data_IF_124955535333
#
_entry.id   IF_124955535333
#
_cell.length_a   1.000
_cell.length_b   1.000
_cell.length_c   1.000
_cell.angle_alpha   90.00
_cell.angle_beta   90.00
_cell.angle_gamma   90.00
#
_symmetry.space_group_name_H-M   'P 1'
#
loop_
_entity.id
_entity.type
_entity.pdbx_description
1 polymer ?
#
# COMPACT_ATOMS: atom_id res chain seq x y z
N UNK A 1 16.93 -5.52 -12.38
CA UNK A 1 16.61 -5.00 -11.03
C UNK A 1 16.79 -5.74 -9.65
N UNK A 2 17.21 -5.48 -8.93
CA UNK A 2 17.39 -6.15 -7.24
C UNK A 2 16.77 -5.87 -6.69
N UNK A 3 16.76 -6.77 -5.44
CA UNK A 3 15.93 -6.64 -4.10
C UNK A 3 17.12 -7.20 -3.34
N UNK A 4 17.00 -5.85 -2.22
CA UNK A 4 18.15 -6.43 -1.17
C UNK A 4 17.27 -6.69 -0.38
N UNK A 5 17.68 -8.01 0.21
CA UNK A 5 16.98 -8.78 1.61
C UNK A 5 18.24 -9.14 2.92
N UNK A 6 16.98 -9.34 4.17
CA UNK A 6 18.63 -9.38 5.65
C UNK A 6 17.20 -10.23 6.12
N UNK A 7 17.92 -11.04 7.04
CA UNK A 7 17.63 -11.99 7.90
C UNK A 7 16.14 -11.12 9.12
N UNK A 8 14.91 -11.40 8.85
CA UNK A 8 13.20 -10.96 9.16
C UNK A 8 12.95 -10.21 8.10
N UNK A 9 12.86 -10.48 6.99
CA UNK A 9 12.31 -9.45 5.66
C UNK A 9 10.53 -10.26 6.02
N UNK A 10 9.76 -9.51 5.29
CA UNK A 10 8.25 -9.77 5.53
C UNK A 10 8.90 -10.61 4.16
N UNK A 11 8.32 -11.82 3.71
CA UNK A 11 7.95 -12.52 2.63
C UNK A 11 7.18 -11.59 1.39
N UNK A 12 5.65 -11.71 1.61
CA UNK A 12 5.11 -10.71 0.86
C UNK A 12 5.53 -9.88 0.54
N UNK A 13 6.67 -8.52 0.65
CA UNK A 13 7.12 -7.67 0.58
C UNK A 13 7.88 -7.75 -0.67
N UNK A 14 8.34 -9.11 -0.54
CA UNK A 14 9.04 -9.48 -1.79
C UNK A 14 8.39 -10.35 -2.53
N UNK A 15 7.66 -10.97 -2.34
CA UNK A 15 7.17 -12.12 -3.30
C UNK A 15 5.69 -11.03 -4.04
N UNK A 16 5.32 -10.13 -3.45
CA UNK A 16 3.98 -9.13 -4.51
C UNK A 16 5.03 -8.83 -5.77
N UNK A 17 5.55 -7.65 -5.29
CA UNK A 17 6.43 -7.43 -6.34
C UNK A 17 6.69 -8.03 -7.28
N UNK A 18 7.63 -8.95 -6.72
CA UNK A 18 8.20 -10.09 -7.77
C UNK A 18 7.89 -11.05 -8.53
N UNK A 19 6.36 -11.01 -8.15
CA UNK A 19 5.43 -12.45 -8.91
C UNK A 19 4.50 -10.93 -9.83
N UNK A 20 4.42 -9.83 -9.62
CA UNK A 20 4.05 -9.03 -10.68
C UNK A 20 4.80 -8.56 -11.87
N UNK A 21 6.48 -8.79 -11.70
CA UNK A 21 7.51 -8.17 -12.33
C UNK A 21 7.90 -9.34 -13.40
N UNK A 22 7.59 -10.26 -12.61
CA UNK A 22 8.05 -11.73 -13.62
C UNK A 22 6.22 -12.13 -14.07
N UNK A 23 5.79 -11.83 -13.76
CA UNK A 23 4.08 -11.86 -14.86
C UNK A 23 3.92 -10.61 -15.90
N UNK A 24 4.81 -9.70 -15.81
CA UNK A 24 4.74 -8.40 -16.68
C UNK A 24 5.80 -9.35 -18.05
N UNK A 25 7.44 -9.93 -17.44
CA UNK A 25 7.76 -10.96 -18.44
C UNK A 25 7.17 -11.81 -19.18
N UNK A 26 6.13 -12.76 -18.29
CA UNK A 26 5.30 -13.64 -18.89
C UNK A 26 4.18 -12.81 -20.12
N UNK A 27 3.13 -11.83 -19.50
CA UNK A 27 2.13 -11.47 -20.42
C UNK A 27 2.91 -10.34 -21.87
N UNK A 28 3.95 -9.83 -21.19
CA UNK A 28 4.81 -9.49 -22.37
C UNK A 28 5.44 -10.38 -23.86
N UNK A 29 5.38 -11.62 -22.86
CA UNK A 29 6.28 -12.79 -24.25
C UNK A 29 7.96 -12.41 -23.97
N UNK A 30 8.52 -11.82 -23.58
CA UNK A 30 9.96 -11.63 -23.44
C UNK A 30 10.14 -10.95 -22.07
N UNK A 31 11.67 -10.80 -21.49
CA UNK A 31 11.82 -10.75 -20.56
C UNK A 31 12.59 -8.51 -20.75
N UNK A 32 11.38 -8.32 -19.70
CA UNK A 32 11.40 -6.79 -19.50
C UNK A 32 12.33 -6.62 -18.31
N UNK A 33 12.12 -7.32 -17.02
CA UNK A 33 12.49 -7.06 -16.05
C UNK A 33 13.58 -8.69 -15.56
N UNK A 34 14.77 -8.20 -15.23
CA UNK A 34 15.25 -9.02 -14.86
C UNK A 34 15.49 -9.17 -13.32
N UNK A 35 15.19 -9.96 -12.68
CA UNK A 35 15.01 -10.36 -10.99
C UNK A 35 16.35 -10.63 -10.43
N UNK A 36 16.28 -10.01 -9.48
CA UNK A 36 17.71 -10.98 -8.67
C UNK A 36 17.92 -10.39 -6.95
N UNK A 37 18.34 -11.31 -6.27
CA UNK A 37 18.13 -10.73 -4.81
C UNK A 37 19.34 -11.07 -4.05
N UNK A 38 20.03 -10.03 -3.31
CA UNK A 38 21.10 -10.04 -2.80
C UNK A 38 20.66 -9.60 -1.37
N UNK A 39 21.80 -9.77 -0.54
CA UNK A 39 22.20 -9.55 0.72
C UNK A 39 23.35 -9.53 1.29
N UNK A 40 23.57 -9.48 2.93
CA UNK A 40 25.02 -10.01 3.64
C UNK A 40 25.62 -10.99 3.63
N UNK A 41 24.48 -11.92 3.36
CA UNK A 41 24.67 -13.79 3.55
C UNK A 41 24.44 -14.10 2.43
N UNK A 42 24.51 -15.32 2.27
CA UNK A 42 23.98 -15.98 1.21
C UNK A 42 22.94 -16.62 1.30
N UNK A 43 22.35 -17.19 2.43
CA UNK A 43 20.70 -17.55 3.05
C UNK A 43 20.70 -16.65 4.08
N UNK A 44 19.04 -16.18 3.56
CA UNK A 44 18.24 -15.25 4.65
C UNK A 44 17.03 -16.13 5.18
N UNK A 45 16.51 -15.52 6.47
CA UNK A 45 15.61 -16.15 6.83
C UNK A 45 14.16 -14.97 7.35
N UNK A 46 13.34 -15.26 6.83
CA UNK A 46 11.90 -14.28 7.28
C UNK A 46 11.31 -13.96 8.61
N UNK A 47 11.67 -15.40 9.49
CA UNK A 47 11.28 -14.89 10.73
C UNK A 47 12.02 -16.07 11.42
N UNK A 48 12.53 -16.12 12.86
CA UNK A 48 13.10 -16.97 13.35
C UNK A 48 13.18 -18.42 13.27
N UNK A 49 11.77 -18.53 12.80
CA UNK A 49 11.67 -20.50 12.51
C UNK A 49 10.44 -20.00 11.41
N UNK A 50 11.17 -19.04 10.36
CA UNK A 50 10.59 -18.62 8.90
C UNK A 50 11.16 -19.48 7.41
N UNK A 51 10.32 -19.16 6.31
CA UNK A 51 11.45 -19.20 4.95
C UNK A 51 12.81 -19.62 5.42
N UNK A 52 13.40 -20.32 4.59
CA UNK A 52 14.88 -19.87 4.42
C UNK A 52 14.96 -19.59 2.51
N UNK A 53 15.81 -18.34 2.65
CA UNK A 53 16.22 -18.16 1.16
C UNK A 53 17.55 -18.17 0.56
N UNK A 54 18.01 -18.80 -0.16
CA UNK A 54 19.05 -18.34 -0.75
C UNK A 54 18.79 -17.34 -1.68
N UNK A 55 19.75 -16.59 -1.86
CA UNK A 55 20.15 -15.14 -2.60
C UNK A 55 20.85 -15.68 -3.82
N UNK A 56 20.55 -15.20 -4.98
CA UNK A 56 21.39 -15.16 -6.24
C UNK A 56 23.14 -14.27 -6.21
N UNK A 57 23.05 -13.71 -4.66
CA UNK A 57 24.66 -12.95 -4.58
C UNK A 57 24.86 -12.18 -3.31
N UNK A 58 25.65 -11.96 -2.75
CA UNK A 58 26.57 -11.50 -1.54
C UNK A 58 26.96 -10.07 -1.65
N UNK A 59 26.63 -9.57 -0.53
CA UNK A 59 27.18 -7.44 -0.84
C UNK A 59 28.97 -8.14 -1.27
N UNK A 60 29.48 -8.54 -0.74
CA UNK A 60 30.78 -8.75 -1.06
C UNK A 60 31.15 -9.54 -2.60
N UNK A 61 29.75 -10.13 -3.15
CA UNK A 61 30.36 -10.66 -4.30
C UNK A 61 29.77 -10.06 -5.38
N UNK A 62 28.77 -8.92 -5.18
CA UNK A 62 28.25 -7.47 -5.76
C UNK A 62 29.15 -6.61 -6.69
N UNK A 63 29.66 -7.03 -7.75
CA UNK A 63 30.54 -5.94 -8.61
C UNK A 63 29.55 -4.71 -8.82
N UNK A 64 29.98 -4.14 -9.75
CA UNK A 64 29.24 -2.60 -10.04
C UNK A 64 28.57 -2.71 -11.05
N UNK A 65 27.89 -3.43 -12.16
CA UNK A 65 26.85 -3.74 -12.67
C UNK A 65 25.70 -3.03 -12.39
N UNK A 66 25.28 -2.11 -13.69
CA UNK A 66 24.06 -1.19 -13.56
C UNK A 66 22.87 -1.78 -13.05
N UNK A 67 22.46 -1.06 -11.82
CA UNK A 67 21.28 -1.69 -11.27
C UNK A 67 20.25 -1.03 -11.91
N UNK A 68 18.69 -0.89 -12.66
CA UNK A 68 17.73 0.28 -13.01
C UNK A 68 17.29 0.51 -11.87
N UNK A 69 16.57 -0.40 -11.20
CA UNK A 69 16.05 -0.45 -9.91
C UNK A 69 16.14 -1.25 -8.35
N UNK A 70 16.34 -0.80 -7.68
CA UNK A 70 16.58 -1.36 -6.15
C UNK A 70 15.66 -1.46 -5.47
N UNK A 71 15.28 -2.45 -5.33
CA UNK A 71 14.10 -2.95 -3.73
C UNK A 71 14.20 -3.09 -2.67
N UNK A 72 13.93 -2.43 -1.57
CA UNK A 72 14.00 -3.45 -0.37
C UNK A 72 12.89 -3.29 0.46
N UNK A 73 12.37 -4.75 0.93
CA UNK A 73 10.71 -5.04 1.52
C UNK A 73 10.86 -4.74 2.66
N UNK A 74 10.00 -4.52 3.58
CA UNK A 74 9.79 -4.49 4.65
C UNK A 74 10.15 -5.89 5.94
N UNK A 75 9.90 -5.68 6.91
CA UNK A 75 10.03 -7.19 7.95
C UNK A 75 10.60 -6.82 9.28
N UNK A 76 9.90 -7.64 10.26
CA UNK A 76 10.44 -7.20 11.68
C UNK A 76 12.44 -7.17 11.98
N UNK A 77 12.83 -7.60 10.86
CA UNK A 77 14.41 -7.59 10.97
C UNK A 77 14.78 -6.04 10.11
N UNK A 78 13.89 -4.99 10.12
CA UNK A 78 14.28 -3.70 9.48
C UNK A 78 15.60 -2.82 10.55
N UNK A 79 15.03 -3.41 11.72
CA UNK A 79 15.90 -1.93 12.45
C UNK A 79 17.43 -3.21 12.72
N UNK A 80 17.30 -4.24 12.67
CA UNK A 80 18.96 -4.76 12.29
C UNK A 80 19.69 -4.22 11.38
N UNK A 81 18.65 -4.28 10.28
CA UNK A 81 19.35 -4.10 9.09
C UNK A 81 19.98 -3.33 9.00
N UNK A 82 19.18 -1.81 9.29
CA UNK A 82 19.36 -0.53 9.19
C UNK A 82 20.76 -0.52 10.65
N UNK A 83 21.08 -0.59 11.26
CA UNK A 83 21.89 -0.58 12.25
C UNK A 83 23.53 -1.58 11.49
N UNK A 84 23.46 -2.75 10.84
CA UNK A 84 24.15 -3.04 9.95
C UNK A 84 25.08 -2.42 8.83
N UNK A 85 26.45 -1.55 9.33
CA UNK A 85 26.93 -1.50 8.97
C UNK A 85 27.37 -1.33 7.34
N UNK A 86 27.66 -2.34 7.14
CA UNK A 86 28.28 -3.21 5.97
C UNK A 86 26.82 -3.11 5.25
N UNK A 87 25.59 -2.91 5.53
CA UNK A 87 24.12 -2.70 4.58
C UNK A 87 24.04 -1.84 3.99
N UNK A 88 24.46 -0.59 5.35
CA UNK A 88 24.39 0.83 4.89
C UNK A 88 25.31 1.25 3.99
N UNK A 89 26.53 0.98 3.89
CA UNK A 89 27.78 1.06 2.89
C UNK A 89 26.99 0.66 1.74
N UNK A 90 26.76 -0.65 1.29
CA UNK A 90 26.16 -1.49 -0.04
C UNK A 90 24.72 -0.66 -0.33
N UNK A 91 23.99 -0.09 0.38
CA UNK A 91 22.99 0.58 -0.32
C UNK A 91 23.43 2.19 -0.71
N UNK A 92 23.97 2.68 -0.06
CA UNK A 92 24.59 3.74 -0.34
C UNK A 92 24.84 4.18 -1.61
N UNK A 93 26.14 2.92 -1.65
CA UNK A 93 26.58 2.68 -3.14
C UNK A 93 26.07 2.31 -4.11
N UNK A 94 24.89 1.00 -4.14
CA UNK A 94 24.05 1.10 -4.72
C UNK A 94 23.28 2.28 -5.51
N UNK A 95 22.64 2.62 -4.45
CA UNK A 95 21.85 4.11 -4.66
C UNK A 95 22.34 4.87 -5.93
N UNK A 96 23.72 5.32 -5.56
CA UNK A 96 24.27 6.45 -6.14
C UNK A 96 24.10 6.14 -7.64
N UNK A 97 24.43 4.69 -8.29
CA UNK A 97 24.13 4.55 -9.65
C UNK A 97 22.91 3.96 -9.81
N UNK A 98 21.71 3.84 -8.50
CA UNK A 98 20.55 3.39 -9.43
C UNK A 98 19.37 4.51 -10.20
N UNK A 99 18.90 4.46 -10.87
CA UNK A 99 17.91 5.56 -11.37
C UNK A 99 17.24 5.24 -10.38
N UNK A 100 16.05 4.54 -10.02
CA UNK A 100 15.11 3.88 -8.91
C UNK A 100 15.27 3.53 -7.65
N UNK A 101 15.18 3.72 -6.65
CA UNK A 101 15.03 2.72 -5.40
C UNK A 101 13.94 3.34 -5.09
N UNK A 102 13.26 1.86 -4.50
CA UNK A 102 11.72 1.52 -3.86
C UNK A 102 11.96 1.17 -2.31
N UNK A 103 11.05 1.06 -1.46
CA UNK A 103 10.86 0.70 -0.69
C UNK A 103 9.40 0.00 -0.39
N UNK A 104 9.04 -1.47 0.77
CA UNK A 104 7.89 -2.00 0.72
C UNK A 104 8.24 -1.57 2.31
N UNK A 105 6.73 -1.47 2.73
CA UNK A 105 6.53 -1.17 4.43
C UNK A 105 7.47 -0.86 5.42
N UNK A 106 8.13 -1.17 6.46
CA UNK A 106 8.87 -1.08 6.84
C UNK A 106 10.77 -0.87 6.17
N UNK A 107 10.72 -1.27 5.14
CA UNK A 107 12.18 -1.46 4.16
C UNK A 107 12.22 0.22 3.98
N UNK A 108 11.48 1.22 4.50
CA UNK A 108 11.48 2.66 4.80
C UNK A 108 12.53 3.43 5.93
N UNK A 109 12.55 2.28 6.64
CA UNK A 109 13.23 2.68 7.42
C UNK A 109 14.76 2.17 7.47
N UNK A 110 15.00 0.97 6.54
CA UNK A 110 16.97 0.97 6.00
C UNK A 110 16.84 1.55 5.34
N UNK A 111 16.01 2.53 4.13
CA UNK A 111 16.80 3.61 3.30
C UNK A 111 16.83 5.00 4.35
N UNK A 112 15.86 5.21 5.21
CA UNK A 112 15.74 6.17 5.80
C UNK A 112 17.43 6.33 7.13
N UNK A 113 17.47 4.88 7.71
CA UNK A 113 19.32 4.59 8.11
C UNK A 113 20.12 5.08 7.18
N UNK A 114 19.97 5.00 5.85
CA UNK A 114 20.90 5.24 5.09
C UNK A 114 21.19 6.67 4.73
N UNK A 115 20.38 7.61 5.09
CA UNK A 115 20.08 8.82 4.62
C UNK A 115 19.43 8.90 3.25
N UNK A 116 19.03 8.64 2.48
CA UNK A 116 18.79 8.27 1.25
C UNK A 116 17.18 9.24 0.93
N UNK A 117 16.49 9.13 2.13
CA UNK A 117 14.87 9.98 2.19
C UNK A 117 14.69 11.17 2.49
N UNK A 118 15.95 11.55 3.01
CA UNK A 118 16.26 12.93 3.83
C UNK A 118 14.98 13.84 2.76
N UNK A 119 14.61 14.67 3.61
CA UNK A 119 13.48 15.42 3.09
C UNK A 119 12.82 15.54 1.86
N UNK A 120 12.38 14.04 1.72
CA UNK A 120 10.97 13.43 0.93
C UNK A 120 10.32 13.43 1.54
N UNK A 121 9.45 13.25 0.58
CA UNK A 121 7.90 12.91 1.00
C UNK A 121 7.86 11.25 1.07
N UNK A 122 7.60 10.72 1.63
CA UNK A 122 7.37 8.78 2.33
C UNK A 122 6.01 8.13 2.57
N UNK A 123 5.99 7.18 2.67
CA UNK A 123 5.11 6.44 3.37
C UNK A 123 5.68 5.06 4.09
N UNK A 124 4.87 4.55 4.65
CA UNK A 124 5.26 3.02 5.63
C UNK A 124 4.25 2.33 5.73
N UNK A 125 4.50 0.99 6.40
CA UNK A 125 2.96 0.48 6.95
C UNK A 125 2.57 1.41 8.10
N UNK A 126 1.39 1.38 8.39
CA UNK A 126 0.78 2.62 9.28
C UNK A 126 1.19 2.70 10.69
N UNK A 127 1.22 1.25 11.12
CA UNK A 127 1.62 1.07 12.54
C UNK A 127 2.73 1.31 12.82
N UNK A 128 3.75 1.84 11.96
CA UNK A 128 4.89 2.35 12.33
C UNK A 128 5.37 3.85 11.36
N UNK A 129 4.13 4.32 10.96
CA UNK A 129 4.16 5.66 10.28
C UNK A 129 4.71 6.74 11.63
N UNK A 130 4.30 6.62 12.70
CA UNK A 130 4.87 7.59 14.06
C UNK A 130 6.14 7.59 14.48
N UNK A 131 6.29 6.14 14.22
CA UNK A 131 8.06 5.33 14.53
C UNK A 131 8.91 6.32 13.65
N UNK A 132 8.33 6.06 12.67
CA UNK A 132 9.65 6.46 11.05
C UNK A 132 10.00 8.17 11.40
N UNK A 133 8.48 8.48 11.65
CA UNK A 133 8.56 10.24 11.89
C UNK A 133 9.28 10.65 12.99
N UNK A 134 9.25 9.91 14.61
CA UNK A 134 9.98 10.39 15.47
C UNK A 134 11.42 9.82 15.44
N UNK A 135 11.80 8.93 14.76
CA UNK A 135 13.47 7.93 14.35
C UNK A 135 13.83 9.44 13.41
N UNK A 136 13.43 9.45 12.16
CA UNK A 136 13.39 10.40 11.09
C UNK A 136 12.78 11.63 10.64
N UNK A 137 13.21 12.46 11.29
CA UNK A 137 12.55 13.81 12.04
C UNK A 137 12.63 14.58 10.53
N UNK A 138 13.94 14.42 9.56
CA UNK A 138 13.82 15.11 8.22
C UNK A 138 12.79 14.76 7.04
N UNK A 139 12.24 13.48 7.00
CA UNK A 139 11.50 12.72 6.50
C UNK A 139 9.93 13.59 7.10
N UNK A 140 9.13 13.79 5.56
CA UNK A 140 8.04 13.89 5.35
C UNK A 140 6.82 12.93 5.34
N UNK A 141 6.83 12.44 6.41
CA UNK A 141 5.88 11.10 6.31
C UNK A 141 4.30 10.87 6.57
N UNK A 142 3.68 10.81 5.47
CA UNK A 142 2.70 10.59 5.22
C UNK A 142 1.90 9.04 5.41
N UNK A 143 1.26 8.29 6.01
CA UNK A 143 1.09 7.83 6.93
C UNK A 143 -0.54 7.06 6.64
N UNK A 144 -1.07 7.33 5.69
CA UNK A 144 -2.37 7.12 4.80
C UNK A 144 -2.45 6.80 3.59
N UNK A 145 -1.26 6.73 3.07
CA UNK A 145 -0.67 6.47 1.54
C UNK A 145 -0.84 4.92 0.87
N UNK A 146 -0.85 4.28 -0.21
CA UNK A 146 -0.66 2.65 -0.66
C UNK A 146 1.12 3.52 -1.17
N UNK A 147 1.44 4.22 -1.99
CA UNK A 147 2.74 4.25 -2.33
C UNK A 147 3.12 5.82 -2.57
N UNK A 148 3.96 6.26 -2.56
CA UNK A 148 4.46 7.69 -2.96
C UNK A 148 5.71 7.81 -3.49
N UNK A 149 5.61 8.50 -4.95
CA UNK A 149 6.72 8.84 -5.33
C UNK A 149 7.31 9.95 -4.96
N UNK A 150 8.89 10.13 -4.78
CA UNK A 150 9.28 11.54 -4.39
C UNK A 150 10.91 11.29 -5.20
N UNK A 151 11.04 11.79 -6.46
CA UNK A 151 12.19 11.84 -7.01
C UNK A 151 12.24 10.71 -7.68
N UNK A 152 13.53 10.08 -7.63
CA UNK A 152 14.09 8.63 -7.59
C UNK A 152 13.48 7.03 -6.85
N UNK A 153 12.57 7.98 -5.74
CA UNK A 153 12.25 7.09 -4.31
C UNK A 153 10.74 6.64 -4.08
N UNK A 154 10.76 5.89 -3.65
CA UNK A 154 9.14 5.19 -4.37
C UNK A 154 8.80 4.07 -3.20
N UNK A 155 8.11 4.86 -2.70
CA UNK A 155 8.02 4.18 -0.92
C UNK A 155 6.20 3.06 -0.52
N UNK A 156 6.36 2.70 -0.56
CA UNK A 156 4.94 1.91 0.23
C UNK A 156 4.35 1.38 1.08
N UNK A 157 3.28 1.22 1.55
CA UNK A 157 2.38 0.83 2.89
C UNK A 157 2.69 -0.77 3.10
N UNK A 158 3.21 -1.63 2.36
CA UNK A 158 3.88 -2.56 2.48
C UNK A 158 2.85 -3.82 2.16
N UNK A 159 3.08 -5.00 2.44
CA UNK A 159 2.24 -5.94 2.72
C UNK A 159 1.22 -6.17 0.72
N UNK A 160 -0.15 -6.19 0.54
CA UNK A 160 -0.40 -6.20 -0.85
C UNK A 160 -0.10 -4.69 -1.57
N UNK A 161 -0.10 -3.85 -0.49
CA UNK A 161 0.62 -2.64 -1.65
C UNK A 161 1.84 -2.28 -2.61
N UNK A 162 2.56 -3.11 -1.91
CA UNK A 162 3.59 -3.96 -2.73
C UNK A 162 3.34 -4.29 -3.95
N UNK A 163 2.33 -4.89 -4.19
CA UNK A 163 1.71 -5.35 -5.28
C UNK A 163 1.41 -3.98 -6.46
N UNK A 164 0.77 -2.85 -5.74
CA UNK A 164 -0.05 -1.68 -5.94
C UNK A 164 1.38 -0.99 -6.78
N UNK A 165 2.00 -0.56 -6.17
CA UNK A 165 3.25 -0.01 -6.65
C UNK A 165 4.25 -0.72 -8.10
N UNK A 166 4.00 -2.15 -7.90
CA UNK A 166 4.81 -2.59 -8.97
C UNK A 166 3.95 -2.38 -9.99
N UNK A 167 2.49 -2.23 -10.18
CA UNK A 167 1.65 -2.37 -11.27
C UNK A 167 2.00 -1.22 -11.32
N UNK A 168 2.22 -0.01 -10.64
CA UNK A 168 2.41 1.55 -10.99
C UNK A 168 4.04 1.64 -11.49
N UNK A 169 4.60 1.39 -11.43
CA UNK A 169 6.02 0.87 -12.02
C UNK A 169 5.88 0.17 -12.93
N UNK A 170 5.07 -0.97 -13.43
CA UNK A 170 5.13 -1.45 -14.82
C UNK A 170 4.39 -0.68 -15.93
N UNK A 171 3.20 0.11 -15.15
CA UNK A 171 2.47 0.67 -16.40
C UNK A 171 3.38 2.20 -16.52
N UNK A 172 4.71 2.85 -15.33
CA UNK A 172 5.24 3.72 -16.07
C UNK A 172 6.47 3.46 -16.83
N UNK A 173 6.85 2.52 -16.96
CA UNK A 173 7.95 1.51 -17.75
C UNK A 173 7.43 1.05 -18.92
N UNK A 174 5.78 0.58 -19.13
CA UNK A 174 6.17 -0.58 -20.19
C UNK A 174 4.49 0.41 -20.91
N UNK A 175 3.52 1.06 -19.80
CA UNK A 175 2.33 1.25 -20.12
C UNK A 175 0.99 0.58 -19.82
N UNK A 176 -0.25 1.19 -19.55
CA UNK A 176 -0.94 0.86 -18.66
C UNK A 176 -1.72 -0.65 -19.22
N UNK A 177 -1.57 -0.70 -20.60
CA UNK A 177 -2.13 -2.10 -21.23
C UNK A 177 -1.70 -3.17 -20.16
N UNK A 178 -0.46 -3.43 -20.50
CA UNK A 178 0.66 -4.55 -19.62
C UNK A 178 0.24 -4.73 -18.07
N UNK A 179 0.13 -3.17 -17.44
CA UNK A 179 -0.16 -3.17 -16.27
C UNK A 179 -1.64 -4.04 -15.95
N UNK A 180 -2.25 -3.99 -16.29
CA UNK A 180 -4.09 -4.40 -16.52
C UNK A 180 -3.73 -5.75 -16.63
N UNK A 181 -3.33 -6.20 -17.97
CA UNK A 181 -2.58 -7.65 -18.23
C UNK A 181 -1.95 -8.20 -16.52
N UNK A 182 -0.89 -7.85 -16.28
CA UNK A 182 -0.88 -8.54 -15.15
C UNK A 182 -1.51 -8.53 -13.88
N UNK A 183 -2.38 -7.12 -13.57
CA UNK A 183 -3.46 -7.28 -12.23
C UNK A 183 -4.61 -8.40 -12.38
N UNK A 184 -5.10 -8.65 -13.38
CA UNK A 184 -5.96 -9.57 -13.91
C UNK A 184 -5.32 -11.07 -13.92
N UNK A 185 -4.02 -11.22 -14.26
CA UNK A 185 -3.17 -12.68 -13.76
C UNK A 185 -3.20 -12.75 -13.01
N UNK A 186 -2.49 -11.85 -11.40
CA UNK A 186 -2.93 -11.99 -10.52
C UNK A 186 -3.87 -11.81 -9.74
N UNK A 187 -5.46 -11.69 -10.12
CA UNK A 187 -6.52 -11.67 -9.64
C UNK A 187 -6.67 -10.69 -8.82
N UNK A 188 -6.15 -9.59 -8.96
CA UNK A 188 -6.01 -8.32 -8.27
C UNK A 188 -7.17 -7.73 -8.57
N UNK A 189 -8.65 -7.86 -7.69
CA UNK A 189 -9.96 -7.52 -7.78
C UNK A 189 -10.03 -5.67 -8.16
N UNK A 190 -9.17 -4.87 -7.38
CA UNK A 190 -8.89 -3.49 -7.56
C UNK A 190 -7.47 -2.82 -7.29
N UNK A 191 -7.33 -2.39 -8.45
CA UNK A 191 -5.37 -1.31 -8.64
C UNK A 191 -6.15 -0.56 -7.47
N UNK A 192 -5.31 -0.09 -6.46
CA UNK A 192 -5.20 1.05 -5.69
C UNK A 192 -4.34 2.47 -6.26
N UNK A 193 -4.60 3.35 -6.16
CA UNK A 193 -3.48 4.67 -6.82
C UNK A 193 -2.98 4.82 -5.42
N UNK A 194 -2.00 5.33 -5.77
CA UNK A 194 -0.82 5.61 -4.46
C UNK A 194 -1.36 6.97 -3.41
N UNK A 195 -2.00 7.76 -3.86
CA UNK A 195 -3.13 8.92 -3.02
C UNK A 195 -4.09 8.37 -2.63
N UNK A 196 -4.73 6.85 -2.60
CA UNK A 196 -5.54 5.86 -1.86
C UNK A 196 -5.05 5.85 -0.50
N UNK A 197 -5.82 5.54 0.38
CA UNK A 197 -5.67 5.13 2.03
C UNK A 197 -5.13 3.22 2.04
N UNK A 198 -4.31 3.15 3.44
CA UNK A 198 -4.12 2.12 3.27
C UNK A 198 -4.93 1.11 3.86
N UNK A 199 -5.93 1.43 4.19
CA UNK A 199 -6.94 0.55 4.89
C UNK A 199 -8.56 1.54 4.38
N UNK A 200 -9.75 0.10 3.48
CA UNK A 200 -10.59 0.53 2.81
C UNK A 200 -11.08 1.09 4.26
N UNK A 201 -12.80 2.20 4.19
CA UNK A 201 -13.33 2.78 4.99
C UNK A 201 -14.41 1.28 5.58
N UNK A 202 -14.77 0.58 4.96
CA UNK A 202 -15.41 -0.82 5.28
C UNK A 202 -14.61 -1.54 6.35
N UNK A 203 -12.87 -2.46 6.00
CA UNK A 203 -12.54 -2.39 6.84
C UNK A 203 -12.05 -1.63 8.31
N UNK A 204 -11.92 -0.47 8.25
CA UNK A 204 -11.79 0.58 9.29
C UNK A 204 -13.53 0.13 10.00
N UNK A 205 -14.52 0.01 9.81
CA UNK A 205 -15.65 0.00 9.97
C UNK A 205 -15.74 -1.20 10.47
N UNK A 206 -15.63 -2.63 9.85
CA UNK A 206 -15.67 -4.14 10.80
C UNK A 206 -14.69 -3.67 11.90
N UNK A 207 -13.98 -3.41 11.97
CA UNK A 207 -12.50 -3.85 13.33
C UNK A 207 -13.40 -3.04 14.08
N UNK A 208 -13.91 -1.80 14.16
CA UNK A 208 -14.48 -0.83 15.62
C UNK A 208 -16.00 -1.66 15.33
N UNK A 209 -16.48 -2.33 14.45
CA UNK A 209 -18.05 -2.12 15.16
C UNK A 209 -18.65 -3.15 16.32
N UNK A 210 -18.72 -2.90 16.95
CA UNK A 210 -19.50 -3.11 18.10
C UNK A 210 -21.54 -3.44 17.46
N UNK A 211 -21.24 -5.08 18.16
CA UNK A 211 -22.71 -5.92 17.32
C UNK A 211 -23.67 -4.96 16.86
N UNK A 212 -24.52 -3.35 17.37
CA UNK A 212 -25.36 -2.78 16.55
C UNK A 212 -25.31 -2.35 15.28
N UNK A 213 -23.94 -1.84 15.08
CA UNK A 213 -23.95 -0.68 13.67
C UNK A 213 -22.54 -1.82 12.58
N UNK A 214 -22.86 -2.89 13.03
CA UNK A 214 -21.86 -4.02 11.97
C UNK A 214 -23.16 -4.37 10.75
N UNK A 215 -24.42 -4.77 11.66
CA UNK A 215 -25.60 -4.69 10.63
C UNK A 215 -26.20 -3.73 9.64
N UNK A 216 -25.51 -2.18 10.12
CA UNK A 216 -26.28 -1.34 9.36
C UNK A 216 -24.80 -1.17 8.49
N UNK A 217 -23.97 -1.14 8.51
CA UNK A 217 -22.60 -0.87 7.55
C UNK A 217 -22.88 -1.89 6.60
N UNK A 218 -23.62 -3.10 6.70
CA UNK A 218 -23.63 -4.04 5.81
C UNK A 218 -24.47 -3.58 4.83
N UNK A 219 -26.05 -3.23 5.65
CA UNK A 219 -27.08 -2.58 4.68
C UNK A 219 -26.51 -1.58 3.70
N UNK A 220 -26.12 -0.73 4.85
CA UNK A 220 -25.47 0.74 3.61
C UNK A 220 -24.50 0.17 2.77
N UNK A 221 -24.02 -0.35 2.53
CA UNK A 221 -23.05 -1.25 1.33
C UNK A 221 -24.06 -2.00 0.46
N UNK A 222 -24.23 -2.66 1.05
CA UNK A 222 -25.43 -3.23 0.21
C UNK A 222 -26.52 -2.74 -1.15
N UNK A 223 -26.66 -1.56 -0.19
CA UNK A 223 -27.51 -0.37 -1.22
C UNK A 223 -27.00 0.97 -0.95
N UNK A 224 -26.03 0.71 -1.16
CA UNK A 224 -24.97 2.39 -0.98
C UNK A 224 -25.91 3.20 -2.11
N UNK A 225 -25.81 3.17 -3.34
CA UNK A 225 -26.98 3.89 -4.01
C UNK A 225 -28.09 4.08 -3.82
N UNK A 226 -28.61 3.84 -2.53
CA UNK A 226 -29.92 4.15 -2.07
C UNK A 226 -29.46 5.56 -1.19
N UNK A 227 -30.81 6.69 -0.92
CA UNK A 227 -31.11 7.68 -0.12
C UNK A 227 -30.70 7.01 1.24
N UNK A 228 -30.32 7.22 2.45
CA UNK A 228 -30.07 7.11 3.68
C UNK A 228 -30.13 8.29 4.77
N UNK A 229 -31.32 8.16 5.47
CA UNK A 229 -31.44 9.23 6.28
C UNK A 229 -30.79 9.00 7.74
N UNK A 230 -30.88 10.22 8.39
CA UNK A 230 -30.08 9.67 9.76
C UNK A 230 -31.38 8.87 10.40
N UNK A 231 -32.38 8.73 10.09
CA UNK A 231 -33.47 8.26 10.78
C UNK A 231 -33.35 6.70 10.58
N UNK A 232 -33.52 7.05 8.92
CA UNK A 232 -33.14 5.38 8.67
C UNK A 232 -32.28 4.45 9.39
N UNK A 233 -31.33 5.17 9.20
CA UNK A 233 -29.85 4.09 9.95
C UNK A 233 -30.04 4.07 11.16
N UNK A 234 -30.60 4.88 12.12
CA UNK A 234 -30.86 4.84 13.57
C UNK A 234 -32.13 3.70 13.99
N UNK A 235 -33.02 3.74 12.77
CA UNK A 235 -34.33 2.37 12.48
C UNK A 235 -33.85 1.48 12.46
N UNK A 236 -32.58 1.26 11.01
CA UNK A 236 -31.62 0.19 11.50
C UNK A 236 -31.05 -0.69 12.20
N UNK A 237 -30.83 0.19 13.51
CA UNK A 237 -29.80 0.33 14.85
C UNK A 237 -30.83 -0.46 15.73
N UNK A 238 -32.17 0.12 15.79
CA UNK A 238 -33.31 -0.01 17.02
C UNK A 238 -33.08 1.25 17.98
N UNK A 239 -32.41 2.30 17.16
CA UNK A 239 -32.34 3.50 18.18
C UNK A 239 -32.93 4.49 18.23
N UNK A 240 -33.11 5.57 18.60
CA UNK A 240 -34.01 6.71 18.31
C UNK A 240 -32.82 7.37 17.88
N UNK A 241 -32.88 8.12 17.02
CA UNK A 241 -31.98 9.57 16.62
C UNK A 241 -30.83 10.18 16.90
N UNK A 242 -31.31 10.74 18.61
CA UNK A 242 -30.21 11.10 19.30
C UNK A 242 -29.35 10.01 19.84
N UNK A 243 -29.74 8.59 19.89
CA UNK A 243 -28.90 7.69 20.94
C UNK A 243 -28.01 7.25 19.81
N UNK A 244 -28.86 7.12 18.35
CA UNK A 244 -27.97 6.59 17.52
C UNK A 244 -26.73 7.60 17.59
N UNK A 245 -27.18 8.96 16.97
CA UNK A 245 -25.79 9.89 16.33
C UNK A 245 -24.68 10.10 18.06
N UNK A 246 -25.44 9.72 19.09
CA UNK A 246 -24.55 10.09 20.33
C UNK A 246 -23.63 9.01 20.34
N UNK A 247 -24.20 7.33 20.16
CA UNK A 247 -23.58 6.03 19.86
C UNK A 247 -22.25 6.07 18.94
N UNK A 248 -22.92 6.62 17.79
CA UNK A 248 -21.86 6.20 16.61
C UNK A 248 -20.73 6.97 16.11
N UNK A 249 -21.28 8.50 16.78
CA UNK A 249 -20.24 9.84 17.08
C UNK A 249 -18.93 9.00 18.00
N UNK A 250 -19.61 8.27 19.49
CA UNK A 250 -18.41 8.14 20.24
C UNK A 250 -17.73 6.52 19.90
N UNK A 251 -18.40 5.60 18.80
CA UNK A 251 -18.10 5.04 18.22
C UNK A 251 -16.94 5.22 17.35
N UNK A 252 -17.38 5.61 16.12
CA UNK A 252 -16.58 5.99 15.02
C UNK A 252 -15.84 7.14 14.50
N UNK A 253 -16.10 8.48 16.02
CA UNK A 253 -15.43 9.49 15.74
C UNK A 253 -15.65 10.58 15.00
N UNK A 254 -16.84 10.32 13.77
CA UNK A 254 -17.20 10.60 12.93
C UNK A 254 -19.02 10.70 12.66
N UNK A 255 -19.44 11.68 12.34
CA UNK A 255 -20.78 11.90 12.00
C UNK A 255 -21.40 10.41 10.75
N UNK A 256 -22.61 9.94 11.20
CA UNK A 256 -23.06 8.81 10.17
C UNK A 256 -22.94 9.27 8.70
N UNK A 257 -23.27 10.38 8.33
CA UNK A 257 -23.50 10.69 7.15
C UNK A 257 -21.87 11.43 6.61
N UNK A 258 -21.07 11.53 7.04
CA UNK A 258 -19.96 11.48 6.79
C UNK A 258 -19.25 9.98 6.91
N UNK A 259 -19.46 9.21 7.47
CA UNK A 259 -18.65 7.23 6.76
C UNK A 259 -19.56 7.33 5.82
N UNK A 260 -21.29 7.65 5.43
CA UNK A 260 -21.88 7.09 4.50
C UNK A 260 -21.16 7.91 2.76
N UNK A 261 -20.70 8.98 3.00
CA UNK A 261 -20.25 9.72 1.84
C UNK A 261 -18.61 9.17 1.52
N UNK A 262 -18.16 8.57 2.44
CA UNK A 262 -16.66 8.01 2.80
C UNK A 262 -16.89 6.85 2.15
N UNK A 263 -17.67 6.15 2.24
CA UNK A 263 -18.10 5.02 1.53
C UNK A 263 -18.42 4.88 0.04
N UNK A 264 -19.00 5.98 -0.42
CA UNK A 264 -19.65 6.12 -1.34
C UNK A 264 -18.57 6.95 -2.33
N UNK A 265 -17.19 7.84 -1.93
CA UNK A 265 -16.39 7.98 -2.38
C UNK A 265 -15.91 6.84 -2.70
N UNK A 266 -14.78 6.32 -1.95
CA UNK A 266 -14.20 5.15 -1.83
C UNK A 266 -14.76 3.65 -3.07
N UNK A 267 -15.86 3.05 -3.04
CA UNK A 267 -16.83 3.06 -4.39
C UNK A 267 -16.47 3.50 -5.48
N UNK A 268 -17.08 4.87 -5.44
CA UNK A 268 -16.88 5.86 -6.84
C UNK A 268 -15.27 5.57 -7.50
N UNK A 269 -14.47 5.51 -6.62
CA UNK A 269 -12.63 5.65 -7.35
C UNK A 269 -12.23 4.35 -7.62
N UNK A 270 -13.40 3.33 -6.60
CA UNK A 270 -13.01 2.26 -7.06
C UNK A 270 -13.51 1.78 -8.42
N UNK A 271 -14.62 2.06 -8.70
CA UNK A 271 -15.52 1.91 -9.95
C UNK A 271 -14.48 2.51 -11.07
N UNK A 272 -14.14 3.77 -10.98
CA UNK A 272 -13.62 4.88 -11.77
C UNK A 272 -12.31 4.05 -12.23
N UNK A 273 -11.23 3.76 -11.60
CA UNK A 273 -10.02 2.72 -11.86
C UNK A 273 -10.27 1.89 -12.50
N UNK A 274 -11.36 1.16 -12.59
CA UNK A 274 -11.65 -0.06 -14.09
C UNK A 274 -11.84 0.38 -15.08
N UNK A 275 -11.71 1.75 -15.08
CA UNK A 275 -11.98 2.66 -16.43
C UNK A 275 -13.20 1.92 -17.47
N UNK A 276 -14.35 1.03 -16.89
CA UNK A 276 -15.08 0.55 -17.66
C UNK A 276 -16.59 1.19 -17.16
N UNK A 277 -16.78 2.14 -16.91
CA UNK A 277 -17.68 3.19 -16.68
C UNK A 277 -17.47 4.69 -16.47
N UNK A 278 -18.16 5.31 -17.28
CA UNK A 278 -18.64 6.66 -17.23
C UNK A 278 -18.77 7.38 -15.74
N UNK A 279 -18.52 8.84 -15.40
CA UNK A 279 -18.66 9.36 -14.47
C UNK A 279 -20.48 8.89 -14.06
N UNK A 280 -21.22 9.66 -15.14
CA UNK A 280 -22.71 9.60 -14.61
C UNK A 280 -22.99 7.73 -14.02
N UNK A 281 -22.27 6.95 -14.54
CA UNK A 281 -22.96 5.63 -14.91
C UNK A 281 -22.43 5.31 -12.97
N UNK A 282 -21.15 5.61 -12.76
CA UNK A 282 -20.66 5.02 -11.34
C UNK A 282 -21.54 6.25 -10.23
N UNK A 283 -21.44 7.58 -10.35
CA UNK A 283 -22.85 8.08 -9.51
C UNK A 283 -24.31 7.55 -9.62
N UNK A 284 -24.41 7.12 -10.50
CA UNK A 284 -25.85 6.19 -10.77
C UNK A 284 -25.46 4.72 -9.42
N UNK A 285 -24.19 4.20 -9.38
CA UNK A 285 -23.84 2.81 -8.45
C UNK A 285 -23.66 3.28 -7.37
N UNK A 286 -23.06 4.24 -6.64
CA UNK A 286 -23.36 4.67 -5.55
C UNK A 286 -24.06 5.81 -4.53
N UNK A 287 -25.12 6.54 -5.38
CA UNK A 287 -25.44 7.43 -5.18
C UNK A 287 -24.20 8.77 -4.73
N UNK A 288 -25.42 9.84 -4.49
CA UNK A 288 -24.34 11.09 -3.82
C UNK A 288 -23.32 11.24 -3.14
N UNK A 289 -22.42 11.79 -3.78
CA UNK A 289 -20.89 11.69 -2.95
C UNK A 289 -21.09 13.40 -2.75
N UNK A 290 -21.76 14.08 -2.83
CA UNK A 290 -22.18 15.34 -2.44
C UNK A 290 -23.08 15.72 -0.93
N UNK A 291 -23.04 16.27 0.07
CA UNK A 291 -24.27 16.43 0.64
C UNK A 291 -24.89 17.74 0.17
N UNK A 292 -26.08 18.05 -0.92
CA UNK A 292 -26.49 18.91 -1.08
C UNK A 292 -27.05 19.38 0.64
N UNK A 293 -26.65 20.53 0.75
CA UNK A 293 -27.31 20.80 2.32
C UNK A 293 -29.40 21.04 1.69
N UNK A 294 -29.94 20.29 2.66
CA UNK A 294 -31.49 20.96 2.30
C UNK A 294 -31.29 21.92 2.68
N UNK A 295 -32.00 23.52 1.98
CA UNK A 295 -32.33 24.57 2.39
C UNK A 295 -33.32 23.96 3.30
#
# INVERSE_FOLDING_TARGET
MVFMLYDGFQPLDLAGPWQAFSSANEEAGRPLYQLSTIAATPVVSTWEQGLRMQVDGTFEQDGDAPIDMLLVPGGPGADRASAHAETMAWLRRRDAGAPRTCSVCTGAFVLAAAGLLDGRAVTTHWRSADRLRQMHPALRVQDDRIFIESGKYWTSAGVTAGIDLALALIERDVGAALSQQVARRLVVFMRRDGDQRQYSQTLRLQDRVAAPFRDLVEKIEAKLSARWSVDDMADACHMSRRTFQRKFAAHFGVAPTEVLRRLRQERASALQATGKMSKKRVQQHVGPTHNRSAS
#
